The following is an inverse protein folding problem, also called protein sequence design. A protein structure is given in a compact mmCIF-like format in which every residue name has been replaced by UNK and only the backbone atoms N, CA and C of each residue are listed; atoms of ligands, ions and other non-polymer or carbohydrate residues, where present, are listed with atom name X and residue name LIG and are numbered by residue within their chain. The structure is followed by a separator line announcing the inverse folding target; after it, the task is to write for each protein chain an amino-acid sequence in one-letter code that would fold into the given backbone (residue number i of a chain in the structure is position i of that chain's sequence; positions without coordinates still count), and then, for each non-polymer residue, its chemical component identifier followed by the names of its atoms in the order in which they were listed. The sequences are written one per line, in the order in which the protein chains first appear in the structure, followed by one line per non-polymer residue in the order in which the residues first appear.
data_IF_695015830651
#
_entry.id   IF_695015830651
#
_cell.length_a   1.000
_cell.length_b   1.000
_cell.length_c   1.000
_cell.angle_alpha   90.00
_cell.angle_beta   90.00
_cell.angle_gamma   90.00
#
_symmetry.space_group_name_H-M   'P 1'
#
loop_
_entity.id
_entity.type
_entity.pdbx_description
1 polymer ?
#
# COMPACT_ATOMS: atom_id res chain seq x y z
N UNK A 1 1.10 11.62 6.57
CA UNK A 1 0.13 10.75 6.01
C UNK A 1 0.27 10.26 4.76
N UNK A 2 0.30 11.03 3.87
CA UNK A 2 0.31 10.54 2.35
C UNK A 2 2.17 10.32 1.97
N UNK A 3 2.54 10.74 2.65
CA UNK A 3 4.10 10.48 2.40
C UNK A 3 4.61 9.32 3.42
N UNK A 4 3.68 8.79 4.36
CA UNK A 4 4.00 7.48 5.06
C UNK A 4 3.54 6.19 3.58
N UNK A 5 2.13 6.64 3.51
CA UNK A 5 1.53 5.67 2.46
C UNK A 5 2.28 5.31 1.04
N UNK A 6 3.17 6.57 0.52
CA UNK A 6 4.17 6.57 -0.51
C UNK A 6 5.48 5.60 -0.32
N UNK A 7 5.84 5.80 0.73
CA UNK A 7 6.90 5.32 1.66
C UNK A 7 6.80 3.79 1.76
N UNK A 8 5.87 3.16 2.17
CA UNK A 8 5.12 1.96 2.44
C UNK A 8 5.11 1.02 1.12
N UNK A 9 3.91 1.87 0.04
CA UNK A 9 4.29 1.44 -1.40
C UNK A 9 5.57 1.02 -1.79
N UNK A 10 6.51 2.33 -1.85
CA UNK A 10 7.92 2.19 -2.88
C UNK A 10 8.57 0.87 -1.82
N UNK A 11 8.57 0.73 -0.22
CA UNK A 11 9.01 -0.47 -0.18
C UNK A 11 8.81 -1.82 -0.60
N UNK A 12 7.23 -1.81 -0.92
CA UNK A 12 6.80 -3.18 -1.33
C UNK A 12 7.64 -3.37 -2.77
N UNK A 13 7.52 -1.97 -3.47
CA UNK A 13 7.77 -1.85 -4.80
C UNK A 13 9.38 -2.59 -4.96
N UNK A 14 10.06 -2.39 -4.15
CA UNK A 14 11.67 -2.51 -4.27
C UNK A 14 11.37 -4.05 -3.25
N UNK A 15 10.80 -4.35 -2.73
CA UNK A 15 11.11 -6.12 -2.61
C UNK A 15 10.26 -6.94 -3.32
N UNK A 16 9.57 -6.36 -4.12
CA UNK A 16 9.34 -7.37 -5.66
C UNK A 16 10.46 -6.69 -6.17
N UNK A 17 11.04 -5.72 -6.77
CA UNK A 17 12.34 -5.70 -7.52
C UNK A 17 13.23 -6.69 -7.49
N UNK A 18 13.60 -6.92 -5.87
CA UNK A 18 15.22 -7.55 -5.27
C UNK A 18 14.70 -9.08 -5.59
N UNK A 19 13.09 -9.74 -5.07
CA UNK A 19 13.49 -11.15 -4.98
C UNK A 19 12.38 -10.97 -7.04
N UNK A 20 12.68 -10.30 -7.80
CA UNK A 20 12.41 -10.76 -9.16
C UNK A 20 11.28 -10.99 -9.58
N UNK A 21 10.07 -10.59 -8.91
CA UNK A 21 8.77 -11.08 -9.15
C UNK A 21 7.79 -9.98 -9.80
N UNK A 22 8.54 -8.70 -10.17
CA UNK A 22 7.85 -7.94 -11.26
C UNK A 22 9.08 -7.69 -12.04
N UNK A 23 8.66 -7.62 -13.62
CA UNK A 23 10.34 -6.79 -14.31
C UNK A 23 9.96 -5.13 -14.13
N UNK A 24 11.37 -4.69 -14.34
CA UNK A 24 11.05 -3.31 -13.75
C UNK A 24 10.66 -2.66 -12.73
N UNK A 25 11.57 -1.56 -12.34
CA UNK A 25 11.29 -0.95 -11.18
C UNK A 25 9.91 -0.11 -11.78
N UNK A 26 9.53 0.64 -12.46
CA UNK A 26 8.65 1.30 -12.61
C UNK A 26 7.43 -0.29 -12.52
N UNK A 27 7.04 -0.98 -13.18
CA UNK A 27 5.86 -2.00 -12.94
C UNK A 27 6.09 -2.14 -11.65
N UNK A 28 7.23 -2.61 -10.49
CA UNK A 28 6.64 -3.17 -9.64
C UNK A 28 6.16 -2.38 -8.54
N UNK A 29 7.06 -0.62 -9.24
CA UNK A 29 6.23 0.74 -8.20
C UNK A 29 4.50 0.47 -8.31
N UNK A 30 4.18 0.30 -9.76
CA UNK A 30 2.73 0.85 -10.37
C UNK A 30 1.93 -0.17 -9.54
N UNK A 31 2.53 -1.62 -9.67
CA UNK A 31 2.00 -3.37 -8.92
C UNK A 31 1.70 -2.67 -7.80
N UNK A 32 2.70 -2.29 -6.90
CA UNK A 32 2.28 -1.92 -5.16
C UNK A 32 1.49 -1.08 -4.97
N UNK A 33 1.67 0.16 -5.53
CA UNK A 33 0.52 0.85 -5.09
C UNK A 33 -1.21 0.60 -5.14
N UNK A 34 -1.09 -0.09 -6.75
CA UNK A 34 -2.29 -0.63 -7.25
C UNK A 34 -2.99 -1.71 -6.38
N UNK A 35 -1.76 -2.60 -5.82
CA UNK A 35 -2.02 -3.87 -4.95
C UNK A 35 -2.33 -3.18 -3.70
N UNK A 36 -1.48 -1.87 -2.66
CA UNK A 36 -1.39 -1.00 -1.66
C UNK A 36 -2.75 -0.87 -1.19
N UNK A 37 -3.53 -0.01 -2.47
CA UNK A 37 -4.59 0.67 -2.56
C UNK A 37 -5.73 -0.49 -2.34
N UNK A 38 -5.75 -1.42 -2.86
CA UNK A 38 -6.90 -2.22 -3.34
C UNK A 38 -7.51 -2.55 -4.28
N UNK A 39 -7.10 -1.55 -5.42
CA UNK A 39 -7.75 -0.92 -6.17
C UNK A 39 -7.61 -2.21 -7.41
N UNK A 40 -6.60 -2.75 -7.39
CA UNK A 40 -6.09 -4.63 -7.83
C UNK A 40 -6.87 -4.60 -9.46
N UNK A 41 -6.73 -3.75 -10.95
CA UNK A 41 -6.52 -3.94 -11.94
C UNK A 41 -6.69 -4.86 -12.70
N UNK A 42 -5.42 -5.69 -11.90
CA UNK A 42 -5.01 -7.11 -12.40
C UNK A 42 -4.38 -7.37 -13.72
N UNK A 43 -4.24 -6.32 -14.35
CA UNK A 43 -3.29 -6.06 -15.79
C UNK A 43 -1.79 -6.60 -15.34
N UNK A 44 -1.46 -6.28 -13.86
CA UNK A 44 0.15 -7.32 -13.56
C UNK A 44 -0.35 -8.02 -12.24
N UNK A 45 -0.40 -8.69 -12.12
CA UNK A 45 0.04 -9.82 -11.58
C UNK A 45 1.40 -10.59 -10.89
N UNK A 46 1.49 -11.26 -10.20
CA UNK A 46 2.31 -12.00 -9.28
C UNK A 46 2.43 -13.43 -9.92
N UNK A 47 3.12 -14.42 -9.86
CA UNK A 47 3.33 -15.77 -10.20
C UNK A 47 2.63 -16.59 -8.37
N UNK A 48 2.52 -17.93 -9.00
CA UNK A 48 2.05 -18.49 -7.86
C UNK A 48 2.76 -18.62 -6.27
N UNK A 49 4.23 -18.58 -6.21
CA UNK A 49 5.14 -18.21 -5.60
C UNK A 49 5.27 -16.93 -4.59
N UNK A 50 4.68 -15.96 -5.23
CA UNK A 50 4.48 -14.74 -4.93
C UNK A 50 3.48 -14.08 -4.48
N UNK A 51 2.10 -14.76 -4.80
CA UNK A 51 0.71 -14.17 -4.47
C UNK A 51 0.60 -14.06 -3.20
N UNK A 52 0.49 -14.78 -2.31
CA UNK A 52 0.45 -14.08 -1.28
C UNK A 52 1.18 -12.97 -0.29
N UNK A 53 2.33 -12.48 -1.15
CA UNK A 53 2.81 -11.36 -0.65
C UNK A 53 1.80 -10.29 -1.05
N UNK A 54 1.25 -10.14 -2.56
CA UNK A 54 0.18 -9.57 -3.08
C UNK A 54 -0.48 -8.61 -2.14
N UNK A 55 -1.54 -10.07 -1.76
CA UNK A 55 -2.68 -10.34 -0.94
C UNK A 55 -1.90 -9.79 0.76
N UNK A 56 -1.00 -10.18 0.95
CA UNK A 56 -0.36 -9.19 2.41
C UNK A 56 -0.13 -8.01 2.33
N UNK A 57 0.10 -7.46 1.40
CA UNK A 57 0.41 -6.00 1.09
C UNK A 57 -0.81 -5.05 1.08
N UNK A 58 -1.72 -5.41 -0.14
CA UNK A 58 -3.16 -5.61 0.13
C UNK A 58 -3.64 -5.32 1.54
N UNK A 59 -3.61 -6.17 2.39
CA UNK A 59 -3.63 -6.35 4.09
C UNK A 59 -3.89 -5.12 4.77
N UNK A 60 -1.99 -4.88 4.14
CA UNK A 60 -1.33 -3.96 4.89
C UNK A 60 -2.45 -2.10 5.31
N UNK A 61 -1.85 -2.20 3.11
CA UNK A 61 -2.60 -1.42 2.75
C UNK A 61 -3.96 -0.48 3.43
N UNK A 62 -4.83 -1.73 3.86
CA UNK A 62 -6.31 -1.15 4.26
C UNK A 62 -5.89 -1.18 5.53
N UNK A 63 -4.84 -1.67 6.50
CA UNK A 63 -4.58 -1.22 7.80
C UNK A 63 -3.97 0.19 7.97
N UNK A 64 -2.98 0.68 7.04
CA UNK A 64 -2.54 1.80 7.26
C UNK A 64 -3.62 2.84 6.52
N UNK A 65 -4.71 2.75 5.77
CA UNK A 65 -5.76 3.16 5.81
C UNK A 65 -6.89 3.80 6.86
N UNK A 66 -6.87 2.54 7.61
CA UNK A 66 -7.60 2.53 8.65
C UNK A 66 -7.00 3.69 10.06
N UNK A 67 -5.46 3.55 9.78
CA UNK A 67 -4.98 4.47 10.96
C UNK A 67 -5.00 6.00 10.80
N UNK A 68 -4.46 5.95 9.50
CA UNK A 68 -5.05 7.23 8.31
C UNK A 68 -6.03 7.83 8.62
N UNK A 69 -7.40 7.92 8.57
CA UNK A 69 -9.20 8.22 9.03
C UNK A 69 -8.75 8.13 10.42
N UNK A 70 -8.76 7.17 11.38
CA UNK A 70 -8.82 7.04 12.78
C UNK A 70 -7.69 8.80 13.14
N UNK A 71 -6.73 8.99 12.71
CA UNK A 71 -5.84 9.81 13.47
C UNK A 71 -6.28 11.43 12.69
N UNK A 72 -6.86 11.28 11.14
CA UNK A 72 -7.30 12.38 11.07
C UNK A 72 -8.97 13.17 11.51
N UNK A 73 -9.53 11.65 12.02
CA UNK A 73 -10.80 12.30 13.13
C UNK A 73 -10.36 12.73 13.77
N UNK A 74 -9.60 11.76 14.94
CA UNK A 74 -8.85 12.63 16.09
C UNK A 74 -8.82 13.96 16.33
N UNK A 75 -7.74 14.30 15.14
CA UNK A 75 -7.04 15.85 15.00
C UNK A 75 -8.41 16.55 14.81
N UNK A 76 -9.51 16.15 14.15
CA UNK A 76 -10.80 17.01 13.55
C UNK A 76 -11.60 17.21 14.91
N UNK A 77 -11.75 16.21 15.93
CA UNK A 77 -12.21 16.02 17.25
C UNK A 77 -11.70 17.22 18.12
N UNK A 78 -10.67 16.96 17.91
CA UNK A 78 -9.16 18.22 18.79
C UNK A 78 -9.89 19.79 18.13
N UNK A 79 -9.68 19.44 17.53
CA UNK A 79 -9.80 20.90 16.91
C UNK A 79 -11.29 21.70 16.95
N UNK A 80 -11.71 20.46 16.40
CA UNK A 80 -13.06 21.51 16.18
C UNK A 80 -14.79 21.29 17.34
N UNK A 81 -14.10 20.32 18.07
CA UNK A 81 -15.51 19.13 18.81
C UNK A 81 -15.19 19.16 20.61
N UNK A 82 -13.77 20.22 20.97
CA UNK A 82 -12.97 20.67 22.05
C UNK A 82 -13.67 21.36 22.58
N UNK A 83 -14.38 21.67 23.44
CA UNK A 83 -14.77 22.66 24.42
C UNK A 83 -14.30 22.17 25.75
#
# INVERSE_FOLDING_TARGET
MFSAAIAEATVWAVSYAIIGAVPEFENALYFSIVTFTTLGYGDITLNESWRLLASLEAAIGIIIFGWSTAIVIAVVQKLFFKK
#
